data_IF_653614652653
#
_entry.id   IF_653614652653
#
_cell.length_a   1.000
_cell.length_b   1.000
_cell.length_c   1.000
_cell.angle_alpha   90.00
_cell.angle_beta   90.00
_cell.angle_gamma   90.00
#
_symmetry.space_group_name_H-M   'P 1'
#
loop_
_entity.id
_entity.type
_entity.pdbx_description
1 polymer ?
#
# COMPACT_ATOMS: atom_id res chain seq x y z
N UNK A 1 3.10 5.98 -15.29
CA UNK A 1 1.70 6.17 -15.58
C UNK A 1 1.22 6.33 -13.94
N UNK A 2 0.40 6.95 -13.67
CA UNK A 2 0.52 7.34 -12.08
C UNK A 2 -0.61 6.27 -11.35
N UNK A 3 0.19 6.05 -10.38
CA UNK A 3 -0.23 4.64 -9.66
C UNK A 3 -1.71 5.69 -9.31
N UNK A 4 -2.75 4.66 -9.02
CA UNK A 4 -4.06 5.31 -8.48
C UNK A 4 -4.81 4.23 -7.48
N UNK A 5 -5.52 4.48 -5.95
CA UNK A 5 -6.04 4.29 -5.42
C UNK A 5 -6.49 2.55 -5.65
N UNK A 6 -6.99 2.30 -6.85
CA UNK A 6 -7.33 1.21 -7.09
C UNK A 6 -6.46 0.36 -7.42
N UNK A 7 -5.36 0.39 -8.31
CA UNK A 7 -4.44 -0.04 -8.19
C UNK A 7 -3.66 -0.52 -7.05
N UNK A 8 -3.53 0.09 -6.25
CA UNK A 8 -3.01 -0.15 -4.88
C UNK A 8 -4.16 -0.78 -3.54
N UNK A 9 -5.69 -1.13 -3.82
CA UNK A 9 -6.57 -2.04 -3.27
C UNK A 9 -5.82 -3.28 -3.74
N UNK A 10 -6.23 -3.48 -5.36
CA UNK A 10 -5.82 -4.61 -5.94
C UNK A 10 -4.49 -4.90 -5.57
N UNK A 11 -3.76 -4.63 -5.51
CA UNK A 11 -1.96 -4.92 -4.73
C UNK A 11 -2.17 -5.34 -3.52
N UNK A 12 -3.10 -5.08 -2.82
CA UNK A 12 -3.38 -5.67 -1.11
C UNK A 12 -4.03 -6.77 -1.11
N UNK A 13 -5.27 -6.80 -1.74
CA UNK A 13 -5.89 -7.58 -2.57
C UNK A 13 -4.87 -8.84 -2.98
N UNK A 14 -4.15 -8.94 -3.81
CA UNK A 14 -3.25 -9.71 -4.38
C UNK A 14 -2.56 -10.15 -2.95
N UNK A 15 -2.19 -9.45 -2.28
CA UNK A 15 -0.85 -9.94 -1.40
C UNK A 15 -1.83 -10.77 -0.42
N UNK A 16 -3.08 -10.88 -0.33
CA UNK A 16 -4.60 -11.68 0.38
C UNK A 16 -5.12 -11.28 1.33
N UNK A 17 -6.70 -11.71 1.45
CA UNK A 17 -7.60 -10.96 2.01
C UNK A 17 -7.57 -10.57 3.43
N UNK A 18 -6.07 -10.96 4.21
CA UNK A 18 -5.93 -10.93 5.29
C UNK A 18 -5.63 -9.41 5.35
N UNK A 19 -4.49 -9.47 4.46
CA UNK A 19 -3.88 -7.96 4.49
C UNK A 19 -5.58 -6.82 4.60
N UNK A 20 -5.94 -7.40 3.59
CA UNK A 20 -7.43 -5.94 3.55
C UNK A 20 -8.25 -5.98 4.89
N UNK A 21 -8.24 -7.29 5.06
CA UNK A 21 -8.79 -7.33 6.99
C UNK A 21 -8.34 -6.85 7.43
N UNK A 22 -6.77 -6.50 8.12
CA UNK A 22 -6.00 -6.34 8.65
C UNK A 22 -6.02 -4.49 8.66
N UNK A 23 -5.99 -4.12 7.61
CA UNK A 23 -5.99 -2.73 7.30
C UNK A 23 -7.63 -2.03 7.81
N UNK A 24 -8.91 -2.63 7.66
CA UNK A 24 -10.24 -2.47 7.89
C UNK A 24 -10.39 -2.50 9.31
N UNK A 25 -10.13 -3.57 9.92
CA UNK A 25 -10.31 -4.12 11.13
C UNK A 25 -8.95 -2.74 12.22
N UNK A 26 -7.86 -2.32 11.72
CA UNK A 26 -7.54 -1.62 12.26
C UNK A 26 -8.05 -0.57 12.31
N UNK A 27 -8.72 0.41 11.04
CA UNK A 27 -9.58 1.71 10.83
C UNK A 27 -10.16 1.62 11.72
N UNK A 28 -11.26 0.25 11.97
CA UNK A 28 -12.63 -0.14 12.90
C UNK A 28 -12.25 0.25 14.47
N UNK A 29 -11.26 0.06 15.10
CA UNK A 29 -10.60 -0.43 16.05
C UNK A 29 -9.88 0.93 16.78
N UNK A 30 -9.17 1.70 15.84
CA UNK A 30 -8.38 3.12 16.12
C UNK A 30 -9.47 4.13 15.99
N UNK A 31 -10.06 4.54 14.79
CA UNK A 31 -10.96 5.76 14.31
C UNK A 31 -12.31 5.11 14.21
N UNK A 32 -12.96 4.69 14.85
CA UNK A 32 -14.55 4.81 14.80
C UNK A 32 -15.33 5.73 14.85
N UNK A 33 -14.81 7.06 14.62
CA UNK A 33 -15.71 8.46 14.90
C UNK A 33 -15.45 9.21 13.38
N UNK A 34 -13.59 9.32 13.45
CA UNK A 34 -13.42 9.92 12.01
C UNK A 34 -11.62 9.72 12.05
N UNK A 35 -11.37 8.97 11.14
CA UNK A 35 -10.10 9.55 10.34
C UNK A 35 -10.00 8.63 8.74
N UNK A 36 -8.61 8.39 7.93
CA UNK A 36 -8.61 8.11 6.35
C UNK A 36 -9.37 6.81 6.42
N UNK A 37 -9.71 6.57 5.46
CA UNK A 37 -10.82 5.63 5.03
C UNK A 37 -9.64 4.45 4.59
N UNK A 38 -10.11 3.01 4.53
CA UNK A 38 -9.12 2.21 3.91
C UNK A 38 -8.87 2.83 2.20
N UNK A 39 -9.82 3.61 1.18
CA UNK A 39 -9.72 4.21 0.50
C UNK A 39 -8.74 5.33 -0.21
N UNK A 40 -8.43 6.51 1.61
CA UNK A 40 -8.08 7.41 1.46
C UNK A 40 -6.71 6.53 1.94
N UNK A 41 -6.37 6.45 2.99
CA UNK A 41 -4.61 5.61 2.89
C UNK A 41 -4.36 4.45 1.65
N UNK A 42 -5.39 4.20 0.90
CA UNK A 42 -4.97 3.49 -1.07
C UNK A 42 -4.36 4.88 -1.69
N UNK A 43 -5.03 5.77 -1.48
CA UNK A 43 -4.69 7.23 -2.33
C UNK A 43 -3.43 7.64 -1.75
N UNK A 44 -3.00 8.00 -0.47
CA UNK A 44 -1.95 8.56 0.03
C UNK A 44 -0.69 7.70 -0.74
N UNK A 45 -1.05 6.11 -0.17
CA UNK A 45 -0.05 5.30 -0.57
C UNK A 45 0.12 5.51 -2.05
N UNK A 46 -0.28 5.54 -3.28
CA UNK A 46 -0.18 6.20 -4.47
C UNK A 46 0.30 7.08 -4.80
N UNK A 47 0.11 8.06 -3.77
CA UNK A 47 0.48 9.64 -4.19
C UNK A 47 1.91 9.58 -4.08
N UNK A 48 1.88 8.59 -2.60
CA UNK A 48 3.49 8.46 -2.08
C UNK A 48 4.56 7.88 -2.97
N UNK A 49 4.17 6.52 -4.00
CA UNK A 49 4.46 5.85 -4.45
C UNK A 49 5.02 6.71 -6.12
N UNK A 50 3.85 7.29 -6.40
CA UNK A 50 3.79 8.62 -7.49
C UNK A 50 5.09 9.79 -7.58
N UNK A 51 5.00 10.36 -5.88
CA UNK A 51 6.56 11.09 -5.56
C UNK A 51 7.83 10.11 -5.66
N UNK A 52 7.81 9.00 -5.14
CA UNK A 52 8.85 8.38 -5.18
C UNK A 52 8.92 8.18 -6.74
N UNK A 53 8.74 8.19 -7.75
CA UNK A 53 8.86 8.14 -9.18
C UNK A 53 8.61 6.67 -9.39
N UNK A 54 8.32 5.50 -8.48
CA UNK A 54 8.35 4.49 -8.62
C UNK A 54 6.73 3.90 -9.46
N UNK A 55 6.04 4.78 -9.62
CA UNK A 55 4.94 4.20 -10.67
C UNK A 55 5.37 4.80 -12.54
N UNK A 56 5.91 5.90 -12.55
CA UNK A 56 6.77 6.18 -13.74
C UNK A 56 7.60 5.59 -14.35
N UNK A 57 8.00 4.40 -13.53
CA UNK A 57 9.03 3.67 -14.33
C UNK A 57 8.23 2.60 -14.56
N UNK A 58 8.51 2.65 -16.01
CA UNK A 58 7.94 1.05 -16.68
C UNK A 58 8.34 0.40 -16.26
N UNK A 59 9.85 0.08 -16.30
CA UNK A 59 10.30 -1.53 -15.26
C UNK A 59 10.08 -2.00 -14.26
N UNK A 60 9.28 -0.81 -13.52
CA UNK A 60 8.61 -1.41 -12.07
C UNK A 60 7.32 -1.63 -12.57
N UNK A 61 7.03 -3.24 -11.91
CA UNK A 61 5.64 -3.31 -11.83
C UNK A 61 5.61 -3.79 -10.30
N UNK A 62 4.39 -3.25 -9.76
CA UNK A 62 3.80 -3.20 -8.34
C UNK A 62 3.12 -4.91 -7.95
N UNK A 63 3.31 -5.65 -7.48
CA UNK A 63 3.40 -6.92 -7.45
C UNK A 63 2.34 -7.08 -6.95
N UNK A 64 2.50 -6.47 -5.20
CA UNK A 64 1.69 -7.00 -4.03
C UNK A 64 2.21 -5.68 -2.99
N UNK A 65 1.46 -5.38 -2.08
CA UNK A 65 1.19 -4.74 -0.91
C UNK A 65 0.97 -5.56 0.06
N UNK A 66 1.54 -5.50 1.01
CA UNK A 66 1.81 -6.12 2.51
C UNK A 66 1.39 -5.46 3.65
N UNK A 67 -0.27 -5.42 4.23
CA UNK A 67 -0.19 -4.71 5.39
C UNK A 67 0.23 -5.39 6.89
N UNK A 68 0.75 -5.11 7.67
CA UNK A 68 1.14 -5.19 8.68
C UNK A 68 0.51 -4.75 10.04
N UNK A 69 -0.06 -5.07 11.01
CA UNK A 69 -0.86 -4.67 12.40
C UNK A 69 0.44 -4.17 12.82
N UNK A 70 0.52 -2.90 13.51
CA UNK A 70 1.55 -2.39 14.56
C UNK A 70 0.98 -1.66 15.19
N UNK A 71 -0.03 -2.49 16.43
CA UNK A 71 -0.37 -1.27 17.41
C UNK A 71 0.25 -0.03 17.70
N UNK A 72 -0.07 1.30 17.48
CA UNK A 72 -1.16 1.91 17.56
C UNK A 72 -1.18 2.27 16.04
N UNK A 73 -0.48 1.41 14.69
CA UNK A 73 -0.91 1.91 13.58
C UNK A 73 -0.82 0.65 12.93
N UNK A 74 -0.88 0.95 11.20
CA UNK A 74 -0.56 -0.26 10.05
C UNK A 74 0.66 0.28 9.69
N UNK A 75 1.48 -0.87 9.19
CA UNK A 75 2.77 -0.41 8.10
C UNK A 75 2.58 -1.45 6.70
N UNK A 76 2.67 -0.53 5.62
CA UNK A 76 2.50 -1.00 4.74
C UNK A 76 3.76 -1.14 3.66
N UNK A 77 3.69 -1.82 3.16
CA UNK A 77 4.93 -2.39 2.68
C UNK A 77 4.51 -2.98 0.97
N UNK A 78 5.36 -2.08 0.16
CA UNK A 78 5.17 -2.58 -1.64
C UNK A 78 6.18 -3.15 -2.09
N UNK A 79 5.78 -4.56 -3.04
CA UNK A 79 6.71 -5.18 -3.23
C UNK A 79 6.48 -5.02 -5.25
N UNK A 80 7.74 -4.24 -5.38
CA UNK A 80 7.85 -3.50 -6.67
C UNK A 80 8.65 -5.34 -7.59
N UNK A 81 8.47 -5.44 -8.89
CA UNK A 81 9.24 -6.51 -9.69
C UNK A 81 9.83 -5.38 -10.87
N UNK A 82 11.49 -5.54 -10.71
CA UNK A 82 12.13 -4.78 -11.98
C UNK A 82 12.37 -5.90 -12.81
N UNK A 83 11.47 -5.62 -13.77
CA UNK A 83 11.49 -6.60 -15.30
C UNK A 83 12.82 -6.15 -15.90
N UNK A 84 13.51 -5.24 -15.83
CA UNK A 84 15.16 -5.43 -16.58
C UNK A 84 15.75 -6.64 -15.73
N UNK A 85 16.11 -6.43 -14.87
CA UNK A 85 16.54 -7.36 -13.81
C UNK A 85 16.08 -8.45 -12.96
N UNK A 86 14.80 -8.74 -13.14
CA UNK A 86 14.34 -9.78 -13.06
C UNK A 86 14.55 -10.42 -11.54
N UNK A 87 14.40 -8.94 -10.60
CA UNK A 87 14.31 -9.10 -9.02
C UNK A 87 12.91 -8.69 -8.32
N UNK A 88 12.90 -8.87 -7.36
CA UNK A 88 12.09 -8.41 -6.57
C UNK A 88 12.63 -7.12 -5.39
N UNK A 89 12.04 -6.33 -4.71
CA UNK A 89 12.34 -5.54 -3.76
C UNK A 89 11.05 -4.96 -3.19
N UNK A 90 11.43 -4.49 -1.96
CA UNK A 90 10.49 -4.02 -0.73
C UNK A 90 10.76 -2.34 -0.74
N UNK A 91 10.16 -1.37 -0.77
CA UNK A 91 9.43 -0.46 -0.48
C UNK A 91 9.85 -0.53 1.23
N UNK A 92 10.01 1.24 1.26
CA UNK A 92 10.76 1.53 3.14
C UNK A 92 8.75 1.56 3.11
N UNK A 93 9.00 0.58 4.81
CA UNK A 93 7.31 0.51 5.13
C UNK A 93 7.05 1.57 5.48
N UNK A 94 5.76 2.20 5.55
CA UNK A 94 5.25 3.43 5.85
C UNK A 94 3.26 3.15 6.73
N UNK A 95 3.94 4.06 7.87
CA UNK A 95 2.93 3.85 9.27
C UNK A 95 1.87 5.18 9.27
N UNK A 96 2.36 6.01 8.44
CA UNK A 96 2.08 7.53 8.99
C UNK A 96 1.02 7.82 8.22
N UNK A 97 -0.14 7.12 8.37
CA UNK A 97 -1.65 7.26 7.82
C UNK A 97 -2.67 7.79 8.47
N UNK A 98 -2.28 9.86 9.19
CA UNK A 98 -3.08 10.45 10.33
C UNK A 98 -4.10 10.99 9.19
#
# INVERSE_FOLDING_TARGET
MALNREQIRESIERAGDEHWEALVRHHTDVYPESNPTPGDVCRAEAERLNALGLADDRHLKLVESRVERMPPAVRITHVFEDLDKGNRFETEPFTDYE
#
